data_IF_752673163636
#
_entry.id   IF_752673163636
#
_cell.length_a   1.000
_cell.length_b   1.000
_cell.length_c   1.000
_cell.angle_alpha   90.00
_cell.angle_beta   90.00
_cell.angle_gamma   90.00
#
_symmetry.space_group_name_H-M   'P 1'
#
loop_
_entity.id
_entity.type
_entity.pdbx_description
1 polymer ?
#
# COMPACT_ATOMS: atom_id res chain seq x y z
N UNK A 1 15.44 -36.83 -23.69
CA UNK A 1 15.20 -37.40 -22.34
C UNK A 1 15.05 -35.20 -21.73
N UNK A 2 14.09 -34.85 -22.31
CA UNK A 2 13.99 -33.32 -22.09
C UNK A 2 13.46 -32.94 -20.52
N UNK A 3 14.17 -32.51 -20.42
CA UNK A 3 13.68 -32.19 -18.50
C UNK A 3 12.70 -30.99 -18.79
N UNK A 4 11.63 -31.12 -18.33
CA UNK A 4 10.42 -30.37 -17.80
C UNK A 4 10.87 -29.43 -16.95
N UNK A 5 11.61 -28.37 -17.08
CA UNK A 5 11.60 -27.41 -15.91
C UNK A 5 10.63 -26.69 -15.42
N UNK A 6 10.04 -27.48 -14.70
CA UNK A 6 8.58 -26.68 -13.86
C UNK A 6 9.94 -25.57 -13.25
N UNK A 7 9.86 -24.33 -13.54
CA UNK A 7 10.05 -23.44 -13.19
C UNK A 7 8.64 -22.71 -13.11
N UNK A 8 8.45 -22.85 -11.35
CA UNK A 8 7.42 -22.11 -11.06
C UNK A 8 7.25 -20.59 -11.41
N UNK A 9 6.00 -20.66 -12.43
CA UNK A 9 5.84 -19.18 -13.42
C UNK A 9 5.14 -18.94 -12.31
N UNK A 10 6.11 -17.89 -11.24
CA UNK A 10 5.99 -17.20 -9.65
C UNK A 10 5.73 -15.60 -10.72
N UNK A 11 4.49 -15.46 -10.84
CA UNK A 11 4.17 -14.19 -10.98
C UNK A 11 3.83 -13.35 -9.74
N UNK A 12 5.07 -12.02 -9.78
CA UNK A 12 5.43 -11.67 -9.00
C UNK A 12 4.51 -11.05 -8.65
N UNK A 13 3.47 -11.02 -7.59
CA UNK A 13 2.40 -10.35 -6.70
C UNK A 13 3.35 -9.35 -6.20
N UNK A 14 3.15 -8.13 -6.45
CA UNK A 14 3.52 -6.59 -5.72
C UNK A 14 2.45 -6.28 -4.88
N UNK A 15 2.71 -6.81 -3.30
CA UNK A 15 2.08 -6.63 -2.31
C UNK A 15 2.40 -4.65 -1.82
N UNK A 16 1.86 -3.72 -2.52
CA UNK A 16 2.16 -2.17 -2.12
C UNK A 16 1.81 -1.97 -0.49
N UNK A 17 2.53 -1.68 0.58
CA UNK A 17 2.24 -1.34 1.54
C UNK A 17 2.47 0.40 1.93
N UNK A 18 1.20 1.42 2.27
CA UNK A 18 1.63 2.67 1.87
C UNK A 18 0.73 3.47 3.75
N UNK A 19 1.70 3.99 4.40
CA UNK A 19 1.50 4.37 5.69
C UNK A 19 1.73 5.95 6.10
N UNK A 20 0.75 6.88 6.53
CA UNK A 20 0.93 7.86 6.87
C UNK A 20 2.44 8.10 7.61
N UNK A 21 3.33 8.66 8.01
CA UNK A 21 4.87 8.77 8.95
C UNK A 21 4.44 10.27 9.59
N UNK A 22 4.62 10.49 10.52
CA UNK A 22 4.22 11.55 11.45
C UNK A 22 5.36 11.58 12.94
N UNK A 23 5.68 12.59 13.92
CA UNK A 23 6.36 13.06 14.78
C UNK A 23 5.93 12.02 15.75
N UNK A 24 4.53 11.51 15.62
CA UNK A 24 4.49 10.64 16.67
C UNK A 24 4.24 9.14 16.22
N UNK A 25 4.82 8.79 15.28
CA UNK A 25 4.53 7.32 14.68
C UNK A 25 3.99 7.42 13.42
N UNK A 26 4.04 5.74 12.91
CA UNK A 26 2.84 5.31 11.49
C UNK A 26 1.68 5.67 11.90
N UNK A 27 0.86 5.83 11.30
CA UNK A 27 -0.50 6.28 11.55
C UNK A 27 -0.98 6.14 9.82
N UNK A 28 -2.25 5.65 9.53
CA UNK A 28 -3.15 4.95 8.34
C UNK A 28 -2.34 4.39 7.60
N UNK A 29 -2.20 2.95 8.12
CA UNK A 29 -1.23 1.99 7.59
C UNK A 29 -3.01 1.29 6.07
N UNK A 30 -2.09 1.42 5.10
CA UNK A 30 -2.97 0.69 4.17
C UNK A 30 -2.12 -0.89 3.18
N UNK A 31 -2.44 -1.93 2.73
CA UNK A 31 -1.82 -2.44 2.38
C UNK A 31 -2.47 -2.94 1.01
N UNK A 32 -2.23 -2.49 -0.12
CA UNK A 32 -2.73 -3.04 -1.35
C UNK A 32 -2.11 -4.37 -2.44
N UNK A 33 -2.78 -4.94 -2.81
CA UNK A 33 -2.27 -6.42 -3.66
C UNK A 33 -2.43 -5.66 -5.01
N UNK A 34 -1.10 -5.21 -5.23
CA UNK A 34 -0.67 -4.70 -6.72
C UNK A 34 0.05 -2.83 -6.62
N UNK A 35 -0.05 -2.76 -7.68
CA UNK A 35 0.69 -1.01 -7.56
C UNK A 35 -0.05 -0.30 -6.63
N UNK A 36 0.48 0.79 -6.52
CA UNK A 36 -0.57 1.84 -5.81
C UNK A 36 -1.08 2.89 -7.29
N UNK A 37 -1.70 2.69 -7.48
CA UNK A 37 -2.39 3.79 -8.75
C UNK A 37 -2.61 5.49 -8.32
N UNK A 38 -3.15 5.87 -8.69
CA UNK A 38 -3.10 7.54 -8.37
C UNK A 38 -4.85 7.41 -7.72
N UNK A 39 -5.80 6.94 -8.37
CA UNK A 39 -7.15 6.43 -7.89
C UNK A 39 -7.00 6.15 -6.42
N UNK A 40 -6.44 5.09 -6.49
CA UNK A 40 -5.96 3.84 -5.09
C UNK A 40 -4.91 4.83 -4.03
N UNK A 41 -4.33 6.48 -4.56
CA UNK A 41 -3.47 6.92 -3.85
C UNK A 41 -4.77 7.60 -3.10
N UNK A 42 -5.53 8.31 -4.30
CA UNK A 42 -6.92 9.31 -3.74
C UNK A 42 -7.97 8.51 -2.62
N UNK A 43 -8.65 7.14 -2.59
CA UNK A 43 -8.45 6.57 -1.84
C UNK A 43 -8.04 6.43 -0.56
N UNK A 44 -7.02 5.95 -0.73
CA UNK A 44 -6.17 6.29 0.91
C UNK A 44 -6.42 7.56 1.17
N UNK A 45 -6.02 9.00 0.50
CA UNK A 45 -6.38 10.12 1.33
C UNK A 45 -7.40 10.59 1.89
N UNK A 46 -8.38 9.92 1.26
CA UNK A 46 -9.61 10.42 1.50
C UNK A 46 -10.18 9.17 2.92
N UNK A 47 -10.21 8.18 2.91
CA UNK A 47 -10.38 7.11 3.95
C UNK A 47 -9.80 6.83 4.32
N UNK A 48 -8.29 6.67 4.85
CA UNK A 48 -7.22 6.22 5.68
C UNK A 48 -6.91 7.99 6.21
N UNK A 49 -5.88 8.31 5.23
CA UNK A 49 -5.18 9.79 5.67
C UNK A 49 -6.01 10.55 6.54
N UNK A 50 -7.41 11.14 6.02
CA UNK A 50 -7.66 12.43 6.28
C UNK A 50 -8.42 11.85 8.11
N UNK A 51 -9.01 10.96 7.84
CA UNK A 51 -9.64 10.95 9.34
C UNK A 51 -8.21 10.65 10.44
N UNK A 52 -7.14 10.41 10.07
CA UNK A 52 -6.19 10.38 10.94
C UNK A 52 -5.70 11.53 11.11
N UNK A 53 -5.78 12.75 10.42
CA UNK A 53 -5.77 14.03 10.19
C UNK A 53 -6.55 14.58 11.70
N UNK A 54 -5.58 15.15 12.81
CA UNK A 54 -6.16 16.09 13.86
C UNK A 54 -6.25 17.44 13.50
N UNK A 55 -7.57 18.42 13.76
CA UNK A 55 -7.73 18.94 13.25
C UNK A 55 -6.44 20.36 13.94
N UNK A 56 -6.03 20.75 13.52
CA UNK A 56 -5.18 21.89 14.05
C UNK A 56 -6.11 22.94 14.69
N UNK A 57 -5.98 22.54 15.96
CA UNK A 57 -6.46 23.69 16.94
C UNK A 57 -4.79 24.66 16.98
N UNK A 58 -5.57 25.87 16.41
CA UNK A 58 -4.96 27.06 16.53
C UNK A 58 -5.02 27.89 17.66
#
# INVERSE_FOLDING_TARGET
>A
MRLCCLSPAWTWQTTTFIAGLRVGGITAPMVLDGPLDGEAFVLYVREFLWPTLKPATW
#
